data_IF_824621531159
#
_entry.id   IF_824621531159
#
_cell.length_a   1.000
_cell.length_b   1.000
_cell.length_c   1.000
_cell.angle_alpha   90.00
_cell.angle_beta   90.00
_cell.angle_gamma   90.00
#
_symmetry.space_group_name_H-M   'P 1'
#
loop_
_entity.id
_entity.type
_entity.pdbx_description
1 polymer ?
#
# COMPACT_ATOMS: atom_id res chain seq x y z
N UNK A 1 32.30 26.60 12.31
CA UNK A 1 31.16 27.38 11.67
C UNK A 1 30.56 26.87 10.70
N UNK A 2 29.11 26.42 11.29
CA UNK A 2 27.62 26.36 10.88
C UNK A 2 27.69 27.10 10.15
N UNK A 3 26.54 26.93 8.62
CA UNK A 3 26.09 28.16 8.01
C UNK A 3 26.90 28.08 6.89
N UNK A 4 28.48 27.52 6.50
CA UNK A 4 29.14 28.01 5.45
C UNK A 4 29.90 26.61 5.04
N UNK A 5 30.02 26.77 3.94
CA UNK A 5 30.70 26.15 2.49
C UNK A 5 32.28 26.75 2.11
N UNK A 6 33.10 25.46 2.61
CA UNK A 6 34.56 25.81 2.96
C UNK A 6 34.86 25.21 2.06
N UNK A 7 35.72 25.33 1.16
CA UNK A 7 36.96 25.15 0.04
C UNK A 7 38.44 24.68 0.89
N UNK A 8 39.22 23.26 0.64
CA UNK A 8 40.45 23.68 1.01
C UNK A 8 40.99 23.46 -0.06
N UNK A 9 42.05 24.30 0.05
CA UNK A 9 43.04 24.74 -0.64
C UNK A 9 44.53 24.30 -0.21
N UNK A 10 45.72 23.78 -0.43
CA UNK A 10 46.67 22.92 -0.30
C UNK A 10 47.52 23.50 1.47
N UNK A 11 46.93 24.89 1.64
CA UNK A 11 47.44 25.54 2.86
C UNK A 11 46.27 26.51 3.06
N UNK A 12 45.16 26.55 3.06
CA UNK A 12 44.45 27.50 3.46
C UNK A 12 42.92 27.33 3.32
N UNK A 13 41.89 27.30 4.41
CA UNK A 13 40.53 27.24 4.37
C UNK A 13 39.79 28.24 3.79
N UNK A 14 39.53 28.29 2.80
CA UNK A 14 38.14 29.65 2.99
C UNK A 14 36.92 29.27 2.74
N UNK A 15 35.98 29.64 3.51
CA UNK A 15 34.67 29.29 4.36
C UNK A 15 34.18 30.84 3.44
N UNK A 16 32.58 30.47 2.79
CA UNK A 16 32.05 31.89 2.22
C UNK A 16 30.65 31.21 3.01
N UNK A 17 29.89 32.27 3.08
CA UNK A 17 28.36 31.90 3.67
C UNK A 17 27.99 30.86 2.64
N UNK A 18 26.90 30.47 2.79
CA UNK A 18 25.79 29.66 1.98
C UNK A 18 24.96 30.56 1.51
N UNK A 19 24.76 30.60 0.44
CA UNK A 19 23.95 31.49 -0.67
C UNK A 19 22.56 31.13 -0.32
N UNK A 20 21.39 32.01 -0.72
CA UNK A 20 20.09 31.57 -0.81
C UNK A 20 19.65 30.84 -1.68
N UNK A 21 18.80 30.04 -1.44
CA UNK A 21 18.14 28.78 -1.83
C UNK A 21 19.44 26.95 -1.25
N UNK A 22 20.63 27.56 -0.19
CA UNK A 22 21.20 26.81 0.31
C UNK A 22 21.28 26.84 1.69
N UNK A 23 21.60 26.01 2.70
CA UNK A 23 21.99 26.40 4.50
C UNK A 23 23.31 24.94 4.40
N UNK A 24 24.12 25.67 5.42
CA UNK A 24 25.33 24.56 5.67
C UNK A 24 25.19 24.09 6.96
N UNK A 25 25.84 22.77 6.76
CA UNK A 25 26.07 21.84 7.72
C UNK A 25 27.10 22.12 8.84
N UNK A 26 27.08 21.28 9.69
CA UNK A 26 28.22 21.04 10.30
C UNK A 26 29.70 20.50 10.07
N UNK A 27 29.29 20.03 8.24
CA UNK A 27 30.60 19.25 7.59
C UNK A 27 31.15 20.60 6.45
N UNK A 28 30.66 21.78 6.68
CA UNK A 28 31.08 23.05 6.17
C UNK A 28 31.06 22.73 4.68
N UNK A 29 30.02 22.33 4.02
CA UNK A 29 29.21 22.15 2.95
C UNK A 29 27.49 22.24 3.03
N UNK A 30 27.29 23.56 1.59
CA UNK A 30 26.44 23.95 1.32
C UNK A 30 25.16 23.37 0.57
N UNK A 31 24.19 23.07 1.38
CA UNK A 31 22.93 21.77 0.79
C UNK A 31 21.89 22.66 0.50
N UNK A 32 21.38 22.53 -0.98
CA UNK A 32 19.77 23.14 -1.29
C UNK A 32 18.55 22.61 -0.65
N UNK A 33 17.76 24.09 -0.27
CA UNK A 33 16.45 23.77 0.35
C UNK A 33 16.01 22.62 -0.42
N UNK A 34 15.54 21.28 0.06
CA UNK A 34 14.24 20.32 -0.64
C UNK A 34 13.15 20.98 -1.31
N UNK A 35 12.86 20.14 -2.11
CA UNK A 35 11.48 20.60 -2.94
C UNK A 35 10.23 20.37 -1.64
N UNK A 36 9.10 21.20 -2.07
CA UNK A 36 8.04 21.07 -0.99
C UNK A 36 7.87 22.57 -0.31
N UNK A 37 7.93 22.25 0.96
CA UNK A 37 7.69 23.89 1.70
C UNK A 37 8.64 24.23 2.06
N UNK A 38 10.34 23.98 1.37
CA UNK A 38 11.41 24.90 2.17
C UNK A 38 11.35 25.73 1.15
N UNK A 39 12.42 26.89 1.89
CA UNK A 39 12.82 28.16 1.47
C UNK A 39 14.33 28.34 2.17
N UNK A 40 15.28 29.05 1.46
CA UNK A 40 16.42 30.11 2.46
C UNK A 40 16.58 31.24 1.36
N UNK A 41 15.82 32.19 2.25
CA UNK A 41 16.59 34.08 1.63
C UNK A 41 17.74 34.61 2.56
N UNK A 42 18.27 33.93 3.49
CA UNK A 42 19.19 34.68 4.60
C UNK A 42 20.55 33.65 3.70
N UNK A 43 21.87 34.46 4.03
CA UNK A 43 23.16 33.97 3.70
C UNK A 43 23.39 33.27 5.24
N UNK A 44 23.78 32.47 4.50
CA UNK A 44 24.88 31.52 5.97
C UNK A 44 23.54 30.76 6.94
N UNK A 45 22.73 31.10 6.58
CA UNK A 45 21.76 29.96 7.40
C UNK A 45 22.14 28.39 7.84
N UNK A 46 21.73 27.57 8.45
CA UNK A 46 21.82 26.47 9.06
C UNK A 46 20.99 25.62 8.57
N UNK A 47 19.58 25.82 8.43
CA UNK A 47 18.17 25.42 7.52
C UNK A 47 17.76 25.88 7.02
N UNK A 48 16.57 25.49 6.20
CA UNK A 48 15.48 25.88 5.66
C UNK A 48 14.21 26.66 6.21
N UNK A 49 14.02 27.88 5.73
CA UNK A 49 12.44 28.67 6.09
C UNK A 49 11.24 27.55 5.59
N UNK A 50 10.00 27.70 6.05
CA UNK A 50 8.93 26.89 5.77
C UNK A 50 8.51 28.03 5.01
N UNK A 51 7.75 27.55 3.90
CA UNK A 51 7.03 27.81 3.21
C UNK A 51 5.13 28.47 4.20
N UNK A 52 4.78 29.35 3.85
CA UNK A 52 3.41 29.47 4.02
C UNK A 52 2.60 28.02 4.30
N UNK A 53 1.40 27.88 4.53
CA UNK A 53 0.92 26.80 4.36
C UNK A 53 -0.27 26.50 3.47
N UNK A 54 -0.32 25.85 2.45
CA UNK A 54 -0.87 25.80 1.23
C UNK A 54 -0.03 26.44 -0.14
N UNK A 55 1.44 26.23 0.52
CA UNK A 55 2.50 26.90 -0.70
C UNK A 55 4.07 25.92 -0.27
N UNK A 56 4.37 26.04 -1.97
CA UNK A 56 5.68 24.88 -1.63
C UNK A 56 6.01 25.53 -3.22
N UNK A 57 7.67 25.20 -2.86
CA UNK A 57 8.98 25.27 -4.15
C UNK A 57 9.11 24.09 -4.95
N UNK A 58 8.57 23.68 -6.01
CA UNK A 58 8.51 22.32 -7.04
C UNK A 58 10.06 21.72 -6.58
N UNK A 59 10.82 22.49 -7.61
CA UNK A 59 12.46 22.20 -7.95
C UNK A 59 13.06 22.38 -6.67
N UNK A 60 12.88 22.61 -5.54
CA UNK A 60 13.98 22.80 -4.69
C UNK A 60 14.51 24.32 -4.37
N UNK A 61 15.77 24.48 -4.09
CA UNK A 61 16.81 25.51 -3.99
C UNK A 61 15.84 27.11 -4.16
N UNK A 62 14.87 26.72 -3.32
CA UNK A 62 13.80 27.98 -2.97
C UNK A 62 15.00 28.99 -2.49
N UNK A 63 15.26 30.38 -2.98
CA UNK A 63 15.86 31.43 -2.42
C UNK A 63 15.35 32.46 -2.60
N UNK A 64 13.85 32.59 -2.01
CA UNK A 64 13.17 33.77 -1.70
C UNK A 64 11.27 33.51 -1.13
N UNK A 65 11.04 33.65 -0.63
CA UNK A 65 9.72 33.42 0.32
C UNK A 65 8.65 33.65 -0.92
N UNK A 66 8.97 34.49 -2.16
CA UNK A 66 7.77 34.66 -3.36
C UNK A 66 8.02 33.29 -4.26
N UNK A 67 9.02 32.42 -4.36
CA UNK A 67 8.94 31.24 -4.60
C UNK A 67 8.35 29.99 -3.98
N UNK A 68 8.25 30.28 -2.78
CA UNK A 68 6.67 29.51 -2.31
C UNK A 68 5.57 29.53 -3.08
N UNK A 69 4.88 28.93 -4.48
CA UNK A 69 3.91 29.07 -5.04
C UNK A 69 2.76 28.26 -4.17
N UNK A 70 1.43 28.95 -4.27
CA UNK A 70 -0.14 28.09 -3.90
C UNK A 70 0.28 27.13 -4.12
N UNK A 71 -0.70 25.85 -3.53
CA UNK A 71 -0.69 23.71 -3.66
C UNK A 71 -1.43 24.20 -4.60
N UNK A 72 -1.37 23.24 -5.72
CA UNK A 72 -2.53 23.33 -7.12
C UNK A 72 -3.43 22.95 -6.53
N UNK A 73 -4.42 22.64 -7.46
CA UNK A 73 -5.94 22.53 -7.01
C UNK A 73 -6.29 20.78 -6.38
N UNK A 74 -7.33 20.49 -5.31
CA UNK A 74 -7.09 19.33 -4.83
C UNK A 74 -6.51 19.29 -3.46
N UNK A 75 -5.83 20.17 -3.61
CA UNK A 75 -5.05 19.82 -2.49
C UNK A 75 -5.37 20.35 -1.26
N UNK A 76 -5.32 20.13 -0.02
CA UNK A 76 -5.18 20.64 1.12
C UNK A 76 -4.40 22.44 1.53
N UNK A 77 -5.14 23.41 1.34
CA UNK A 77 -4.23 24.87 1.50
C UNK A 77 -4.05 25.28 2.65
N UNK A 78 -4.54 24.33 3.61
CA UNK A 78 -4.63 24.84 5.58
C UNK A 78 -3.67 23.81 5.87
N UNK A 79 -2.88 22.79 5.32
CA UNK A 79 -1.12 22.14 5.79
C UNK A 79 -0.12 22.87 5.26
N UNK A 80 0.64 22.37 5.53
CA UNK A 80 2.42 22.86 5.31
C UNK A 80 2.50 21.67 4.20
N UNK A 81 3.37 21.72 3.43
CA UNK A 81 3.62 20.83 2.49
C UNK A 81 4.91 19.69 2.68
N UNK A 82 5.70 20.51 3.70
CA UNK A 82 6.82 19.65 4.11
C UNK A 82 7.55 18.90 2.87
N UNK A 83 7.95 17.52 2.98
CA UNK A 83 8.57 16.85 1.93
C UNK A 83 8.05 16.31 1.14
N UNK A 84 6.57 16.00 1.25
CA UNK A 84 5.74 15.22 0.54
C UNK A 84 5.09 15.97 -0.69
N UNK A 85 5.31 17.25 -0.56
CA UNK A 85 4.19 18.43 -1.55
C UNK A 85 2.72 18.63 -0.72
N UNK A 86 2.10 19.47 -0.84
CA UNK A 86 0.94 19.87 -0.53
C UNK A 86 0.05 18.13 -0.15
N UNK A 87 -0.18 17.48 0.70
CA UNK A 87 -1.81 17.01 0.92
C UNK A 87 -2.44 17.20 0.39
N UNK A 88 -3.17 15.98 0.13
CA UNK A 88 -4.69 15.75 -0.43
C UNK A 88 -6.03 16.40 -0.28
N UNK A 89 -6.88 16.90 -0.26
CA UNK A 89 -8.07 17.10 0.67
C UNK A 89 -8.81 15.48 0.70
N UNK A 90 -9.87 15.74 2.02
CA UNK A 90 -9.93 14.22 2.02
C UNK A 90 -11.26 14.01 0.69
N UNK A 91 -10.71 12.31 0.40
CA UNK A 91 -11.13 11.80 -0.98
C UNK A 91 -10.57 12.81 -2.07
N UNK A 92 -9.14 12.91 -2.03
CA UNK A 92 -8.71 13.18 -3.32
C UNK A 92 -7.37 12.23 -3.40
N UNK A 93 -6.81 11.88 -4.46
CA UNK A 93 -5.86 10.97 -4.99
C UNK A 93 -5.00 11.95 -6.09
N UNK A 94 -3.69 11.97 -6.26
CA UNK A 94 -2.50 12.33 -7.38
C UNK A 94 -1.94 10.83 -8.32
N UNK A 95 -1.56 11.59 -9.26
CA UNK A 95 -0.57 10.60 -10.41
C UNK A 95 1.06 11.57 -10.14
N UNK A 96 1.27 12.30 -9.69
CA UNK A 96 2.60 12.84 -9.03
C UNK A 96 2.69 13.90 -8.33
N UNK A 97 3.91 13.60 -7.72
CA UNK A 97 4.45 13.97 -6.46
C UNK A 97 3.59 15.33 -6.14
N UNK A 98 3.92 16.54 -7.16
CA UNK A 98 3.89 17.85 -6.57
C UNK A 98 2.70 18.64 -7.65
N UNK A 99 2.00 17.74 -8.01
CA UNK A 99 0.70 18.14 -8.68
C UNK A 99 -0.76 17.94 -8.42
N UNK A 100 -1.74 18.67 -8.87
CA UNK A 100 -3.08 18.95 -8.62
C UNK A 100 -3.27 17.49 -7.98
N UNK A 101 -4.20 17.21 -6.97
CA UNK A 101 -5.14 16.13 -7.02
C UNK A 101 -6.44 16.12 -7.48
N UNK A 102 -7.09 15.05 -7.76
CA UNK A 102 -8.04 14.52 -8.31
C UNK A 102 -9.22 13.90 -7.42
N UNK A 103 -10.41 13.92 -7.57
CA UNK A 103 -11.31 13.40 -6.75
C UNK A 103 -10.94 11.64 -7.08
N UNK A 104 -11.28 11.30 -5.71
CA UNK A 104 -11.48 9.84 -5.93
C UNK A 104 -12.58 9.32 -5.81
N UNK A 105 -13.28 8.68 -7.17
CA UNK A 105 -14.15 8.36 -7.50
C UNK A 105 -14.73 7.02 -7.34
N UNK A 106 -13.56 5.99 -7.48
CA UNK A 106 -13.65 4.76 -8.05
C UNK A 106 -14.22 3.99 -6.20
N UNK A 107 -15.15 3.38 -6.49
CA UNK A 107 -15.63 2.46 -5.38
C UNK A 107 -14.76 1.51 -5.09
N UNK A 108 -14.64 1.09 -3.60
CA UNK A 108 -13.80 0.24 -2.83
C UNK A 108 -12.27 0.36 -3.13
N UNK A 109 -12.11 1.56 -3.54
CA UNK A 109 -10.57 2.45 -2.74
C UNK A 109 -10.90 3.52 -1.69
N UNK A 110 -9.25 3.04 -1.12
CA UNK A 110 -8.90 4.30 0.40
C UNK A 110 -7.99 5.08 -0.47
N UNK A 111 -8.48 6.45 -0.75
CA UNK A 111 -7.54 7.96 -0.95
C UNK A 111 -6.84 8.31 0.47
N UNK A 112 -7.28 8.22 1.27
CA UNK A 112 -6.50 8.40 2.74
C UNK A 112 -5.41 9.16 2.29
N UNK A 113 -4.14 8.25 2.26
CA UNK A 113 -2.88 8.95 2.41
C UNK A 113 -2.18 9.31 0.71
N UNK A 114 -3.56 10.29 0.12
CA UNK A 114 -3.04 10.98 -1.35
C UNK A 114 -2.98 9.90 -2.94
N UNK A 115 -2.58 8.66 -2.62
CA UNK A 115 -2.99 7.72 -3.66
C UNK A 115 -4.01 6.66 -3.34
N UNK A 116 -4.06 6.21 -4.33
CA UNK A 116 -5.19 4.76 -4.75
C UNK A 116 -4.83 3.76 -3.91
N UNK A 117 -5.41 3.24 -2.64
CA UNK A 117 -4.81 2.20 -1.64
C UNK A 117 -6.38 0.83 -1.95
N UNK A 118 -6.61 0.01 -1.61
CA UNK A 118 -7.58 -1.10 -2.14
C UNK A 118 -8.47 -0.77 -0.39
N UNK A 119 -9.63 -1.09 -1.02
CA UNK A 119 -10.56 -1.48 0.33
C UNK A 119 -10.64 -3.01 0.91
N UNK A 120 -11.00 -3.19 1.92
CA UNK A 120 -11.19 -4.83 1.98
C UNK A 120 -12.27 -5.29 1.73
N UNK A 121 -12.66 -6.58 0.85
CA UNK A 121 -13.37 -6.79 0.49
C UNK A 121 -13.65 -6.48 -1.00
N UNK A 122 -12.47 -5.82 -1.77
CA UNK A 122 -12.29 -5.42 -2.95
C UNK A 122 -10.83 -5.98 -3.50
N UNK A 123 -10.75 -5.91 -5.33
CA UNK A 123 -10.01 -6.75 -5.56
C UNK A 123 -9.44 -6.12 -7.01
N UNK A 124 -8.34 -5.39 -7.58
CA UNK A 124 -7.70 -4.99 -8.90
C UNK A 124 -7.33 -5.77 -9.23
N UNK A 125 -7.10 -6.38 -10.75
CA UNK A 125 -6.75 -6.89 -11.54
C UNK A 125 -5.56 -5.81 -12.36
N UNK A 126 -4.55 -5.82 -11.79
CA UNK A 126 -3.12 -5.08 -12.80
C UNK A 126 -2.61 -5.77 -14.26
N UNK A 127 -3.28 -6.95 -14.49
CA UNK A 127 -3.26 -7.10 -16.51
C UNK A 127 -3.97 -6.22 -17.21
N UNK A 128 -4.81 -5.66 -16.61
CA UNK A 128 -5.66 -4.98 -17.22
C UNK A 128 -6.23 -3.60 -16.65
N UNK A 129 -6.11 -2.47 -17.17
CA UNK A 129 -6.17 -2.02 -18.78
C UNK A 129 -4.65 -1.57 -19.13
N UNK A 130 -3.24 -1.94 -19.66
CA UNK A 130 -1.84 -1.88 -19.32
C UNK A 130 -1.93 -1.11 -18.34
N UNK A 131 -1.88 -1.68 -17.01
CA UNK A 131 -1.51 -0.80 -16.01
C UNK A 131 0.29 -2.06 -15.45
N UNK A 132 1.09 -0.61 -14.78
CA UNK A 132 2.12 -1.34 -14.25
C UNK A 132 2.07 -1.60 -12.19
N UNK A 133 2.31 -2.56 -11.70
CA UNK A 133 1.95 -2.63 -10.47
C UNK A 133 3.74 -2.18 -10.00
N UNK A 134 4.55 -2.58 -10.57
CA UNK A 134 5.76 -1.79 -10.10
C UNK A 134 5.97 -0.84 -10.03
N UNK A 135 6.04 0.06 -11.53
CA UNK A 135 5.84 1.56 -11.44
C UNK A 135 4.49 2.22 -10.47
N UNK A 136 3.80 1.66 -10.01
CA UNK A 136 2.81 2.16 -9.13
C UNK A 136 3.10 2.02 -7.99
N UNK A 137 3.73 0.65 -7.79
CA UNK A 137 4.24 0.45 -6.25
C UNK A 137 5.85 1.56 -5.99
N UNK A 138 6.54 1.74 -6.51
CA UNK A 138 7.30 2.55 -7.08
C UNK A 138 7.07 4.17 -6.41
N UNK A 139 6.24 4.64 -7.71
CA UNK A 139 5.08 5.93 -7.29
C UNK A 139 4.77 6.12 -5.88
N UNK A 140 4.28 5.10 -5.22
CA UNK A 140 3.83 5.15 -3.55
C UNK A 140 4.62 5.21 -3.08
N UNK A 141 5.68 4.40 -2.74
CA UNK A 141 6.77 4.53 -2.01
C UNK A 141 7.43 5.72 -2.11
N UNK A 142 7.87 5.86 -3.27
CA UNK A 142 8.40 7.57 -3.43
C UNK A 142 7.49 8.45 -2.72
N UNK A 143 6.31 8.57 -3.18
CA UNK A 143 5.17 9.34 -2.83
C UNK A 143 5.12 9.59 -1.18
N UNK A 144 5.71 8.76 -0.53
CA UNK A 144 5.30 8.32 0.72
C UNK A 144 6.43 8.60 1.59
N UNK A 145 7.91 8.63 0.80
CA UNK A 145 9.22 9.13 1.55
C UNK A 145 9.26 10.60 2.38
N UNK A 146 9.11 11.01 3.64
CA UNK A 146 9.12 11.91 4.21
C UNK A 146 11.05 13.04 4.42
N UNK A 147 11.50 12.71 3.51
CA UNK A 147 12.76 13.55 3.27
C UNK A 147 13.32 13.72 1.82
N UNK A 148 14.25 14.73 2.12
CA UNK A 148 14.68 15.48 0.29
C UNK A 148 15.25 14.08 0.16
N UNK A 149 15.43 12.97 0.63
CA UNK A 149 16.16 11.46 0.09
C UNK A 149 15.09 10.66 -1.30
N UNK A 150 14.48 11.98 -1.79
CA UNK A 150 13.17 10.81 -2.79
C UNK A 150 13.59 10.92 -3.99
N UNK A 151 12.81 9.78 -4.74
CA UNK A 151 13.51 9.24 -5.88
C UNK A 151 12.51 10.08 -7.44
N UNK A 152 14.13 10.82 -8.09
CA UNK A 152 13.17 11.73 -8.90
C UNK A 152 12.63 11.20 -10.22
N UNK A 153 13.22 9.69 -10.50
CA UNK A 153 12.76 8.95 -11.63
C UNK A 153 10.99 8.43 -11.39
N UNK A 154 10.50 8.59 -10.42
CA UNK A 154 9.56 7.51 -10.15
C UNK A 154 8.37 8.58 -9.49
N UNK A 155 8.62 9.72 -9.81
CA UNK A 155 7.73 11.50 -9.38
C UNK A 155 6.40 11.09 -9.81
N UNK A 156 5.96 10.54 -10.66
CA UNK A 156 4.73 10.19 -11.23
C UNK A 156 4.50 9.14 -11.72
N UNK A 157 3.19 8.58 -11.43
CA UNK A 157 2.53 7.57 -12.57
C UNK A 157 1.79 7.82 -13.76
N UNK A 158 2.05 7.05 -14.85
CA UNK A 158 1.27 7.48 -16.19
C UNK A 158 0.55 6.63 -16.87
N UNK A 159 0.68 5.37 -16.21
CA UNK A 159 -0.26 4.41 -16.42
C UNK A 159 -1.57 4.53 -16.58
N UNK A 160 -2.71 2.96 -16.82
CA UNK A 160 -3.98 3.20 -15.83
C UNK A 160 -3.72 2.82 -14.84
N UNK A 161 -4.55 3.29 -13.89
CA UNK A 161 -4.59 2.27 -12.71
C UNK A 161 -5.87 1.23 -13.02
N UNK A 162 -5.99 0.31 -12.59
CA UNK A 162 -6.77 -0.60 -12.60
C UNK A 162 -8.18 0.19 -12.03
N UNK A 163 -9.69 -0.54 -12.51
CA UNK A 163 -10.46 -0.54 -11.21
C UNK A 163 -10.49 -1.62 -10.54
N UNK A 164 -11.29 -1.14 -9.22
CA UNK A 164 -11.62 -2.26 -8.19
C UNK A 164 -12.62 -2.73 -8.13
N UNK A 165 -13.13 -4.21 -8.02
CA UNK A 165 -13.77 -4.64 -8.24
C UNK A 165 -14.17 -5.49 -6.63
N UNK A 166 -15.48 -5.28 -6.39
CA UNK A 166 -16.14 -6.09 -5.34
C UNK A 166 -15.50 -7.74 -5.31
N UNK A 167 -15.26 -8.58 -4.74
CA UNK A 167 -14.95 -10.08 -4.37
C UNK A 167 -16.44 -10.27 -4.05
N UNK A 168 -16.65 -11.67 -4.68
CA UNK A 168 -17.74 -13.02 -4.54
C UNK A 168 -17.97 -12.58 -2.82
N UNK A 169 -17.19 -12.51 -2.52
CA UNK A 169 -17.09 -12.71 -0.82
C UNK A 169 -16.74 -11.56 -0.10
N UNK A 170 -16.78 -10.49 0.41
CA UNK A 170 -16.01 -9.51 1.24
C UNK A 170 -14.84 -10.15 2.14
N UNK A 171 -15.00 -11.46 2.91
CA UNK A 171 -14.34 -12.36 3.74
C UNK A 171 -13.21 -12.60 2.71
N UNK A 172 -12.75 -12.59 1.11
CA UNK A 172 -12.06 -13.38 0.38
C UNK A 172 -10.84 -12.68 0.71
N UNK A 173 -11.46 -11.23 0.62
CA UNK A 173 -9.99 -10.38 0.05
C UNK A 173 -9.81 -9.50 1.45
N UNK A 174 -9.10 -9.69 1.62
CA UNK A 174 -8.02 -8.79 3.24
C UNK A 174 -7.48 -7.47 2.59
N UNK A 175 -6.71 -7.53 2.40
CA UNK A 175 -6.39 -6.10 1.76
C UNK A 175 -6.41 -4.58 2.90
N UNK A 176 -6.43 -5.54 4.08
CA UNK A 176 -5.89 -4.42 5.75
C UNK A 176 -4.64 -3.52 5.24
N UNK A 177 -3.63 -4.62 4.72
CA UNK A 177 -2.00 -3.12 4.85
C UNK A 177 -2.19 -2.69 3.16
N UNK A 178 -3.05 -2.58 2.63
CA UNK A 178 -3.39 -2.28 0.97
C UNK A 178 -2.43 -0.45 1.39
N UNK A 179 -2.08 -0.08 2.22
CA UNK A 179 -1.05 1.33 2.54
C UNK A 179 0.89 0.85 2.95
N UNK A 180 1.10 -0.13 3.05
CA UNK A 180 1.89 -0.81 3.47
C UNK A 180 2.85 -0.95 1.98
N UNK A 181 4.01 -1.12 2.06
CA UNK A 181 5.02 -1.36 0.42
C UNK A 181 4.86 -2.79 -0.41
N UNK A 182 4.25 -3.70 -0.02
CA UNK A 182 3.75 -4.86 -0.36
C UNK A 182 1.77 -5.30 -0.51
N UNK A 183 1.39 -4.56 0.36
CA UNK A 183 -0.34 -4.62 0.37
C UNK A 183 -0.73 -4.08 -1.02
N UNK A 184 -0.33 -3.31 -1.78
CA UNK A 184 -0.93 -2.12 -3.10
C UNK A 184 -1.03 -3.37 -3.99
N UNK A 185 -0.57 -4.57 -3.69
CA UNK A 185 -0.70 -5.57 -5.13
C UNK A 185 -2.38 -6.19 -4.49
N UNK A 186 -2.68 -5.93 -3.82
CA UNK A 186 -3.56 -6.64 -3.30
C UNK A 186 -3.28 -8.29 -3.11
N UNK A 187 -3.97 -8.44 -1.74
CA UNK A 187 -3.98 -9.52 -1.28
C UNK A 187 -5.25 -10.75 -0.91
N UNK A 188 -5.32 -11.83 -1.20
CA UNK A 188 -6.45 -12.69 -0.63
C UNK A 188 -6.35 -13.33 0.89
N UNK A 189 -7.65 -13.72 1.14
CA UNK A 189 -7.26 -14.39 2.51
C UNK A 189 -6.75 -15.86 2.38
N UNK A 190 -6.32 -16.27 3.48
CA UNK A 190 -5.48 -17.77 3.01
C UNK A 190 -6.73 -18.82 2.75
N UNK A 191 -5.67 -19.77 1.52
CA UNK A 191 -6.69 -20.97 0.60
C UNK A 191 -7.80 -19.69 -0.12
N UNK A 192 -7.70 -19.03 -0.29
CA UNK A 192 -8.19 -17.81 -1.91
C UNK A 192 -6.85 -17.89 -2.71
N UNK A 193 -7.46 -17.65 -4.11
CA UNK A 193 -6.41 -17.35 -4.83
C UNK A 193 -7.06 -16.66 -6.03
N UNK A 194 -6.33 -16.21 -7.49
CA UNK A 194 -6.63 -15.27 -8.23
C UNK A 194 -7.89 -14.00 -8.32
N UNK A 195 -8.34 -14.04 -9.80
CA UNK A 195 -8.66 -13.10 -9.75
C UNK A 195 -10.04 -12.46 -8.44
N UNK A 196 -10.55 -11.63 -7.85
CA UNK A 196 -11.16 -11.53 -6.89
C UNK A 196 -11.69 -12.47 -5.87
N UNK A 197 -10.31 -13.09 -5.56
CA UNK A 197 -10.15 -14.43 -4.64
C UNK A 197 -10.87 -15.31 -4.92
N UNK A 198 -11.66 -15.71 -5.97
CA UNK A 198 -12.70 -16.54 -6.26
C UNK A 198 -12.37 -18.25 -6.48
N UNK A 199 -11.15 -18.41 -6.70
CA UNK A 199 -10.03 -19.88 -6.83
C UNK A 199 -9.69 -20.37 -5.32
N UNK A 200 -9.99 -21.68 -5.29
CA UNK A 200 -9.16 -21.99 -4.00
C UNK A 200 -7.74 -22.58 -4.36
N UNK A 201 -6.91 -22.24 -3.51
CA UNK A 201 -5.18 -22.40 -3.12
C UNK A 201 -5.11 -23.78 -3.39
N UNK A 202 -3.99 -24.11 -3.55
CA UNK A 202 -3.63 -25.54 -3.75
C UNK A 202 -3.74 -26.42 -1.78
N UNK A 203 -4.06 -27.07 -1.72
CA UNK A 203 -4.03 -27.73 -0.65
C UNK A 203 -5.88 -27.00 0.40
N UNK A 204 -6.54 -26.59 -0.68
CA UNK A 204 -8.11 -26.33 -0.23
C UNK A 204 -8.97 -26.31 -0.91
N UNK A 205 -10.00 -26.87 -0.88
CA UNK A 205 -11.25 -27.00 -2.11
C UNK A 205 -12.51 -27.03 -1.77
N UNK A 206 -13.54 -26.48 -2.63
CA UNK A 206 -14.76 -25.35 -2.63
C UNK A 206 -15.43 -26.42 -2.02
N UNK A 207 -16.26 -25.38 -0.96
CA UNK A 207 -17.57 -25.95 -0.08
C UNK A 207 -18.98 -24.88 -0.16
N UNK A 208 -19.47 -25.00 -1.20
CA UNK A 208 -20.46 -24.40 -1.30
C UNK A 208 -20.07 -22.43 -1.75
N UNK A 209 -18.57 -22.54 -2.35
CA UNK A 209 -18.06 -21.34 -2.76
C UNK A 209 -16.79 -20.89 -1.78
N UNK A 210 -16.53 -21.59 -0.50
CA UNK A 210 -15.93 -21.28 0.67
C UNK A 210 -14.76 -22.37 0.24
N UNK A 211 -13.40 -21.53 0.29
CA UNK A 211 -12.29 -22.67 0.32
C UNK A 211 -12.43 -23.39 1.74
N UNK A 212 -11.93 -24.54 1.76
CA UNK A 212 -11.72 -25.06 3.14
C UNK A 212 -10.60 -25.96 2.81
N UNK A 213 -9.87 -26.08 4.09
CA UNK A 213 -8.69 -26.87 3.99
C UNK A 213 -9.18 -28.02 3.30
N UNK A 214 -8.10 -29.14 2.74
CA UNK A 214 -8.40 -30.95 2.14
C UNK A 214 -7.98 -31.09 3.58
N UNK A 215 -8.51 -32.31 4.00
CA UNK A 215 -8.34 -33.13 5.14
C UNK A 215 -7.03 -34.15 4.81
N UNK A 216 -6.37 -34.02 5.71
CA UNK A 216 -5.23 -35.37 5.85
C UNK A 216 -5.80 -36.94 5.24
N UNK A 217 -5.08 -37.19 4.30
CA UNK A 217 -5.37 -38.34 3.91
C UNK A 217 -6.02 -39.24 4.63
N UNK A 218 -4.94 -40.06 6.18
CA UNK A 218 -5.22 -40.76 6.71
C UNK A 218 -6.72 -40.32 7.45
N UNK A 219 -6.90 -38.66 7.66
CA UNK A 219 -8.31 -38.70 8.53
C UNK A 219 -9.76 -38.97 7.98
N UNK A 220 -9.33 -39.25 6.46
CA UNK A 220 -10.11 -39.60 5.44
C UNK A 220 -10.80 -40.90 5.33
N UNK A 221 -9.35 -41.62 5.38
CA UNK A 221 -9.58 -43.46 5.67
C UNK A 221 -10.05 -44.04 7.12
N UNK A 222 -9.46 -42.86 7.85
CA UNK A 222 -10.11 -43.40 9.31
C UNK A 222 -11.39 -43.21 9.22
N UNK A 223 -12.13 -42.26 8.88
CA UNK A 223 -14.00 -41.76 8.85
C UNK A 223 -14.29 -42.67 8.15
N UNK A 224 -13.64 -43.05 6.75
CA UNK A 224 -14.51 -44.16 5.94
C UNK A 224 -14.64 -45.52 6.74
N UNK A 225 -13.07 -45.83 7.30
CA UNK A 225 -13.47 -47.09 8.21
C UNK A 225 -14.28 -47.16 8.98
N UNK A 226 -14.09 -45.82 9.79
CA UNK A 226 -15.54 -45.66 11.09
C UNK A 226 -16.47 -46.12 10.82
N UNK A 227 -17.56 -45.51 9.57
CA UNK A 227 -18.56 -45.34 9.08
C UNK A 227 -19.50 -46.80 8.48
N UNK A 228 -18.10 -47.29 7.53
CA UNK A 228 -18.19 -49.12 7.52
C UNK A 228 -18.14 -49.70 8.63
N UNK A 229 -17.26 -49.61 9.89
CA UNK A 229 -17.88 -50.34 10.85
C UNK A 229 -19.05 -50.22 11.34
N UNK A 230 -19.78 -49.14 11.68
CA UNK A 230 -20.59 -48.38 12.46
C UNK A 230 -22.20 -49.50 11.51
N UNK A 231 -21.67 -49.04 10.42
CA UNK A 231 -23.13 -49.84 8.89
C UNK A 231 -22.86 -51.39 8.97
N UNK A 232 -21.56 -52.02 9.48
CA UNK A 232 -21.38 -53.60 9.62
C UNK A 232 -22.01 -53.98 10.94
N UNK A 233 -21.92 -52.96 11.91
CA UNK A 233 -22.09 -53.91 13.65
C UNK A 233 -23.73 -53.44 13.34
N UNK A 234 -24.33 -51.96 12.46
CA UNK A 234 -25.84 -52.09 12.63
C UNK A 234 -26.36 -53.07 11.68
N UNK A 235 -25.90 -53.94 10.72
CA UNK A 235 -26.36 -54.99 9.99
C UNK A 235 -26.21 -56.36 10.66
N UNK A 236 -25.37 -56.23 11.67
CA UNK A 236 -25.02 -57.43 12.41
C UNK A 236 -26.53 -57.25 13.98
N UNK A 237 -26.65 -55.92 14.58
CA UNK A 237 -27.63 -55.92 15.55
C UNK A 237 -28.42 -56.34 14.29
N UNK A 238 -29.43 -55.95 13.53
CA UNK A 238 -30.35 -56.02 12.39
C UNK A 238 -30.85 -57.72 12.61
N UNK A 239 -29.37 -58.16 11.93
CA UNK A 239 -29.87 -59.95 12.03
C UNK A 239 -29.91 -60.60 12.96
N UNK A 240 -29.11 -59.94 14.38
CA UNK A 240 -29.21 -60.66 15.74
C UNK A 240 -30.57 -60.40 16.20
N UNK A 241 -31.22 -59.72 15.78
CA UNK A 241 -32.75 -59.37 16.16
C UNK A 241 -33.85 -59.92 15.45
N UNK A 242 -33.14 -60.24 14.09
CA UNK A 242 -34.39 -61.05 13.29
C UNK A 242 -34.20 -62.38 13.86
N UNK A 243 -32.91 -62.97 13.83
CA UNK A 243 -32.92 -63.99 14.28
C UNK A 243 -33.46 -64.54 15.99
N UNK A 244 -33.00 -63.62 17.08
CA UNK A 244 -34.11 -63.79 17.96
C UNK A 244 -35.50 -63.58 17.77
N UNK A 245 -36.14 -62.77 16.93
CA UNK A 245 -37.37 -63.14 17.38
C UNK A 245 -37.93 -64.46 16.35
N UNK A 246 -37.37 -64.86 15.64
CA UNK A 246 -37.71 -66.24 14.80
C UNK A 246 -37.46 -67.52 15.40
N UNK A 247 -36.58 -67.36 16.50
CA UNK A 247 -36.99 -68.56 17.77
C UNK A 247 -37.89 -68.61 18.43
N UNK A 248 -38.51 -67.18 18.59
CA UNK A 248 -39.30 -67.46 19.73
C UNK A 248 -41.37 -67.68 19.18
N UNK A 249 -41.09 -67.65 17.74
CA UNK A 249 -42.17 -68.08 17.21
C UNK A 249 -42.26 -69.49 16.75
N UNK A 250 -41.16 -70.21 16.79
CA UNK A 250 -41.38 -71.75 16.44
C UNK A 250 -41.41 -72.56 17.79
N UNK A 251 -41.97 -72.27 18.65
CA UNK A 251 -42.30 -73.45 19.77
C UNK A 251 -44.32 -73.69 19.71
#
# INVERSE_FOLDING_TARGET
>A
QQGFGCKFNSWRVVCHPCAPGTYGNESGQCSPCPAGGFYQDDLGSLSCNHCYKGSFVKYGHGSSVLQCKVCPEGTDQSKFAGYRACPCKANYTRLHRFEKCSVCLDEGLDCSQDYKALLPGFYWNWTFPNASLLEYSQFVFNLQTKNSQYDHSTLSYTQLIPRAFACSRPESCVNNNSHDFDGIAGSCTEGYTGWICSKCDKGFYSVLGFCLPCPYQLMVILEFVAVLCVLILFMLFVILRTRSKGVRTGL
#
